data_IF_235121101971
#
_entry.id   IF_235121101971
#
_cell.length_a   1.000
_cell.length_b   1.000
_cell.length_c   1.000
_cell.angle_alpha   90.00
_cell.angle_beta   90.00
_cell.angle_gamma   90.00
#
_symmetry.space_group_name_H-M   'P 1'
#
loop_
_entity.id
_entity.type
_entity.pdbx_description
1 polymer ?
#
# COMPACT_ATOMS: atom_id res chain seq x y z
N UNK A 1 -13.19 20.31 24.02
CA UNK A 1 -12.93 19.16 22.60
C UNK A 1 -11.66 19.02 22.13
N UNK A 2 -11.02 17.67 23.02
CA UNK A 2 -9.76 17.43 23.02
C UNK A 2 -9.85 16.91 21.60
N UNK A 3 -9.14 17.53 20.34
CA UNK A 3 -8.86 16.85 19.02
C UNK A 3 -7.69 16.18 19.32
N UNK A 4 -8.02 14.85 19.78
CA UNK A 4 -7.21 13.71 19.16
C UNK A 4 -6.53 14.48 17.86
N UNK A 5 -5.17 14.71 17.89
CA UNK A 5 -4.12 14.65 16.57
C UNK A 5 -3.72 13.29 16.53
N UNK A 6 -4.68 12.64 15.62
CA UNK A 6 -4.28 10.88 15.24
C UNK A 6 -2.84 11.74 14.54
N UNK A 7 -1.57 11.05 14.74
CA UNK A 7 -0.49 11.20 14.42
C UNK A 7 -0.35 10.29 12.79
N UNK A 8 -0.14 10.93 11.72
CA UNK A 8 -0.44 10.43 10.71
C UNK A 8 1.12 10.24 10.58
N UNK A 9 1.15 8.77 9.55
CA UNK A 9 2.39 8.51 9.08
C UNK A 9 2.36 8.35 7.39
N UNK A 10 3.84 8.46 7.07
CA UNK A 10 3.91 8.84 5.16
C UNK A 10 4.28 7.14 4.95
N UNK A 11 4.01 6.32 3.87
CA UNK A 11 4.40 5.02 2.97
C UNK A 11 4.56 5.13 1.90
N UNK A 12 5.78 5.34 1.32
CA UNK A 12 6.22 5.15 -0.21
C UNK A 12 5.00 4.08 -1.02
N UNK A 13 4.18 4.23 -1.81
CA UNK A 13 3.66 3.33 -2.55
C UNK A 13 4.84 2.87 -3.76
N UNK A 14 5.18 1.35 -3.25
CA UNK A 14 6.43 0.58 -4.28
C UNK A 14 5.61 0.62 -5.86
N UNK A 15 6.77 0.65 -6.43
CA UNK A 15 6.79 0.76 -7.98
C UNK A 15 6.29 -0.59 -8.44
N UNK A 16 5.34 -0.49 -9.33
CA UNK A 16 4.84 -2.28 -10.14
C UNK A 16 3.74 -2.85 -9.15
N UNK A 17 3.27 -1.69 -7.91
CA UNK A 17 1.62 -2.07 -8.29
C UNK A 17 0.71 -1.63 -8.77
N UNK A 18 -0.32 -2.25 -9.01
CA UNK A 18 -1.24 -1.93 -9.79
C UNK A 18 -2.83 -1.11 -9.57
N UNK A 19 -2.89 -0.23 -9.78
CA UNK A 19 -3.86 1.01 -9.45
C UNK A 19 -5.51 0.61 -8.88
N UNK A 20 -5.40 -0.92 -8.97
CA UNK A 20 -6.73 -1.50 -8.19
C UNK A 20 -5.88 -1.77 -7.04
N UNK A 21 -4.65 -2.30 -6.66
CA UNK A 21 -4.02 -2.81 -5.47
C UNK A 21 -3.84 -1.45 -4.38
N UNK A 22 -3.90 -0.08 -5.17
CA UNK A 22 -3.86 1.11 -4.93
C UNK A 22 -5.06 1.56 -3.84
N UNK A 23 -6.11 1.22 -5.22
CA UNK A 23 -7.92 1.43 -4.50
C UNK A 23 -8.10 0.74 -2.94
N UNK A 24 -8.33 -0.63 -3.31
CA UNK A 24 -8.06 -1.98 -2.28
C UNK A 24 -7.77 -1.57 -1.27
N UNK A 25 -6.15 -1.28 -1.10
CA UNK A 25 -5.70 -0.31 0.23
C UNK A 25 -6.16 0.48 1.09
N UNK A 26 -6.35 1.57 0.11
CA UNK A 26 -7.07 2.67 0.95
C UNK A 26 -8.08 2.38 1.52
N UNK A 27 -9.09 1.85 0.56
CA UNK A 27 -10.25 1.30 1.32
C UNK A 27 -10.30 0.34 2.41
N UNK A 28 -9.44 -0.61 2.32
CA UNK A 28 -9.45 -1.78 3.15
C UNK A 28 -8.51 -1.27 4.71
N UNK A 29 -7.85 -0.23 4.79
CA UNK A 29 -6.52 -0.03 5.61
C UNK A 29 -6.88 1.34 5.81
N UNK A 30 -8.01 1.85 5.54
CA UNK A 30 -8.58 3.47 6.23
C UNK A 30 -7.05 4.53 5.67
N UNK A 31 -6.58 4.16 4.46
CA UNK A 31 -5.22 5.00 4.33
C UNK A 31 -5.88 5.90 3.12
N UNK A 32 -5.26 7.40 2.74
CA UNK A 32 -5.10 8.56 2.30
C UNK A 32 -4.12 8.36 0.59
N UNK A 33 -4.19 8.78 -0.36
CA UNK A 33 -2.56 9.10 -1.33
C UNK A 33 -3.00 10.36 -1.33
N UNK A 34 -1.64 10.56 -1.06
CA UNK A 34 -1.04 11.91 -0.96
C UNK A 34 0.05 12.14 -2.17
N UNK A 35 0.12 13.41 -3.32
CA UNK A 35 1.13 13.45 -3.91
C UNK A 35 2.58 13.47 -3.27
N UNK A 36 3.34 13.68 -3.31
CA UNK A 36 5.36 13.81 -2.73
C UNK A 36 6.05 15.05 -4.05
N UNK A 37 6.90 15.10 -3.66
CA UNK A 37 7.94 15.21 -4.29
C UNK A 37 8.84 13.65 -5.41
N UNK A 38 8.37 13.13 -4.68
CA UNK A 38 9.11 11.90 -5.08
C UNK A 38 8.14 10.47 -5.16
N UNK A 39 6.92 11.10 -5.69
CA UNK A 39 5.44 9.97 -5.93
C UNK A 39 4.72 10.45 -4.87
N UNK A 40 3.93 9.17 -6.02
CA UNK A 40 2.87 9.19 -4.49
C UNK A 40 3.27 8.39 -2.86
N UNK A 41 2.38 9.16 -2.18
CA UNK A 41 2.51 8.26 -0.61
C UNK A 41 1.25 7.59 -0.05
N UNK A 42 1.06 6.73 0.87
CA UNK A 42 -0.37 6.64 1.52
C UNK A 42 0.58 7.19 3.16
N UNK A 43 -1.03 7.66 3.71
CA UNK A 43 -1.36 8.52 5.01
C UNK A 43 -1.95 8.03 5.38
N UNK A 44 -1.84 8.09 6.66
CA UNK A 44 -2.73 7.43 7.78
C UNK A 44 -2.25 6.60 9.37
N UNK A 45 -2.61 5.88 10.03
CA UNK A 45 -1.69 6.03 11.47
C UNK A 45 -0.82 4.64 10.96
N UNK A 46 0.07 4.20 11.34
CA UNK A 46 1.20 3.59 11.77
C UNK A 46 0.78 2.28 11.26
N UNK A 47 -0.13 1.40 12.47
CA UNK A 47 -0.51 -0.03 12.30
C UNK A 47 -1.53 -0.45 10.22
N UNK A 48 -2.33 0.72 10.32
CA UNK A 48 -2.89 0.77 9.28
C UNK A 48 -1.74 0.58 7.99
N UNK A 49 -0.84 1.21 8.08
CA UNK A 49 0.26 1.28 6.81
C UNK A 49 1.08 -0.06 7.27
N UNK A 50 1.64 -0.71 8.27
CA UNK A 50 2.25 -2.01 8.52
C UNK A 50 0.94 -2.89 7.71
N UNK A 51 -0.08 -2.95 8.49
CA UNK A 51 -1.09 -3.95 7.52
C UNK A 51 -1.46 -3.73 6.27
N UNK A 52 -1.32 -2.56 5.73
CA UNK A 52 -1.07 -2.67 3.74
C UNK A 52 0.23 -2.97 3.45
N UNK A 53 1.35 -2.24 4.40
CA UNK A 53 2.70 -3.33 3.74
C UNK A 53 2.47 -4.58 3.55
N UNK A 54 2.44 -5.48 4.76
CA UNK A 54 2.03 -7.12 4.80
C UNK A 54 0.95 -7.54 3.44
N UNK A 55 -0.05 -6.41 2.94
CA UNK A 55 -0.91 -7.31 1.88
C UNK A 55 -0.05 -7.04 0.79
N UNK A 56 0.47 -5.82 0.01
CA UNK A 56 0.83 -5.57 -0.69
C UNK A 56 2.12 -6.04 -0.90
N UNK A 57 2.80 -6.24 -0.44
CA UNK A 57 3.87 -7.45 0.03
C UNK A 57 3.52 -9.09 -0.86
N UNK A 58 2.34 -9.45 0.27
CA UNK A 58 1.98 -10.47 -0.27
C UNK A 58 1.41 -10.55 -1.71
N UNK A 59 0.63 -9.64 -1.99
CA UNK A 59 -0.12 -9.55 -3.56
C UNK A 59 0.91 -9.53 -4.56
N UNK A 60 2.09 -9.04 -4.89
CA UNK A 60 3.38 -9.09 -5.22
C UNK A 60 4.16 -10.07 -5.25
N UNK A 61 4.07 -10.72 -3.88
CA UNK A 61 4.37 -12.03 -4.52
C UNK A 61 3.96 -13.20 -5.05
N UNK A 62 2.91 -13.20 -5.10
CA UNK A 62 1.71 -13.85 -5.36
C UNK A 62 1.85 -13.64 -7.21
N UNK A 63 1.78 -12.49 -7.20
CA UNK A 63 2.26 -12.44 -8.91
C UNK A 63 3.46 -12.68 -9.41
N UNK A 64 4.82 -12.60 -8.74
CA UNK A 64 5.94 -12.57 -9.45
C UNK A 64 5.70 -14.39 -9.02
N UNK A 65 5.28 -15.43 -8.14
CA UNK A 65 5.20 -16.70 -8.79
C UNK A 65 4.74 -17.09 -9.57
N UNK A 66 2.93 -16.72 -10.01
CA UNK A 66 2.33 -16.83 -11.26
C UNK A 66 3.30 -16.66 -12.23
N UNK A 67 3.93 -15.82 -12.38
CA UNK A 67 4.89 -15.13 -13.37
C UNK A 67 5.91 -16.25 -14.01
N UNK A 68 6.52 -16.78 -12.50
CA UNK A 68 7.46 -17.92 -12.40
C UNK A 68 7.32 -19.31 -12.80
N UNK A 69 5.77 -19.57 -12.90
CA UNK A 69 5.03 -20.66 -12.91
C UNK A 69 5.11 -20.67 -14.60
N UNK A 70 4.48 -19.58 -15.08
CA UNK A 70 4.15 -19.23 -16.35
C UNK A 70 5.18 -19.49 -17.11
N UNK A 71 6.80 -19.59 -16.87
CA UNK A 71 7.85 -19.71 -17.98
C UNK A 71 8.09 -21.17 -17.92
N UNK A 72 7.51 -22.16 -17.32
CA UNK A 72 7.63 -23.58 -17.60
C UNK A 72 7.21 -24.71 -18.52
N UNK A 73 5.94 -23.83 -19.22
CA UNK A 73 5.25 -24.13 -20.32
C UNK A 73 5.57 -24.04 -21.61
#
# INVERSE_FOLDING_TARGET
MVEETIEKYEMRIPPGITGQIVAHVMEEFDLEVKQSDFGPVFLGEMKNLEDARDYIVKELNSRIAELENKKGE
#
